data_IF_318627763092
#
_entry.id   IF_318627763092
#
_cell.length_a   1.000
_cell.length_b   1.000
_cell.length_c   1.000
_cell.angle_alpha   90.00
_cell.angle_beta   90.00
_cell.angle_gamma   90.00
#
_symmetry.space_group_name_H-M   'P 1'
#
loop_
_entity.id
_entity.type
_entity.pdbx_description
1 polymer ?
#
# COMPACT_ATOMS: atom_id res chain seq x y z
N UNK A 1 -0.97 -13.74 -4.53
CA UNK A 1 -2.39 -13.69 -4.38
C UNK A 1 -2.41 -12.28 -5.05
N UNK A 2 -3.35 -11.71 -5.43
CA UNK A 2 -3.13 -10.21 -5.73
C UNK A 2 -3.60 -9.77 -4.38
N UNK A 3 -3.41 -8.61 -4.30
CA UNK A 3 -3.69 -7.62 -3.06
C UNK A 3 -5.11 -7.43 -2.83
N UNK A 4 -5.62 -6.95 -3.98
CA UNK A 4 -7.36 -7.01 -4.00
C UNK A 4 -7.92 -8.59 -3.24
N UNK A 5 -7.23 -9.43 -3.57
CA UNK A 5 -8.09 -10.95 -3.23
C UNK A 5 -7.73 -11.13 -1.21
N UNK A 6 -6.66 -10.56 -1.06
CA UNK A 6 -5.98 -10.14 -0.03
C UNK A 6 -7.13 -9.41 1.35
N UNK A 7 -7.32 -8.10 0.41
CA UNK A 7 -8.44 -7.12 1.11
C UNK A 7 -9.18 -7.41 1.22
N UNK A 8 -10.14 -8.42 -0.04
CA UNK A 8 -11.62 -8.66 0.35
C UNK A 8 -11.48 -10.09 1.26
N UNK A 9 -10.67 -10.93 1.57
CA UNK A 9 -10.55 -11.54 2.76
C UNK A 9 -10.68 -10.88 3.92
N UNK A 10 -9.68 -10.49 3.93
CA UNK A 10 -9.25 -9.71 5.16
C UNK A 10 -10.09 -8.78 6.00
N UNK A 11 -10.69 -7.71 5.40
CA UNK A 11 -11.58 -6.60 5.58
C UNK A 11 -12.72 -6.76 5.67
N UNK A 12 -13.53 -8.25 5.58
CA UNK A 12 -14.69 -8.41 7.06
C UNK A 12 -14.07 -9.07 7.69
N UNK A 13 -13.34 -9.75 7.70
CA UNK A 13 -12.58 -10.43 9.41
C UNK A 13 -12.66 -9.12 10.20
N UNK A 14 -11.99 -8.12 9.74
CA UNK A 14 -11.30 -7.19 10.45
C UNK A 14 -13.06 -6.41 11.04
N UNK A 15 -13.68 -6.24 10.38
CA UNK A 15 -14.83 -5.33 10.38
C UNK A 15 -16.01 -6.45 11.43
N UNK A 16 -16.02 -7.58 11.38
CA UNK A 16 -16.69 -8.74 12.19
C UNK A 16 -16.11 -8.83 14.06
N UNK A 17 -14.61 -8.95 13.59
CA UNK A 17 -14.06 -8.84 15.03
C UNK A 17 -13.99 -7.87 15.82
N UNK A 18 -14.24 -6.67 15.32
CA UNK A 18 -14.47 -5.35 15.61
C UNK A 18 -16.30 -5.04 15.84
N UNK A 19 -16.98 -5.99 15.64
CA UNK A 19 -18.71 -5.70 15.79
C UNK A 19 -19.12 -5.14 14.58
N UNK A 20 -18.60 -4.49 13.50
CA UNK A 20 -18.99 -3.20 12.72
C UNK A 20 -19.61 -3.53 11.39
N UNK A 21 -20.96 -3.21 11.66
CA UNK A 21 -21.33 -2.96 9.78
C UNK A 21 -20.64 -2.12 9.00
N UNK A 22 -20.74 -2.64 7.77
CA UNK A 22 -20.40 -1.80 6.38
C UNK A 22 -20.36 -0.50 6.92
N UNK A 23 -21.81 0.16 6.77
CA UNK A 23 -22.01 1.44 7.00
C UNK A 23 -21.32 1.93 8.07
N UNK A 24 -21.25 1.55 9.13
CA UNK A 24 -20.34 2.13 10.62
C UNK A 24 -18.97 2.27 10.13
N UNK A 25 -17.65 1.20 9.58
CA UNK A 25 -16.93 1.31 9.00
C UNK A 25 -16.68 2.13 8.14
N UNK A 26 -17.94 2.38 6.98
CA UNK A 26 -17.68 3.58 5.96
C UNK A 26 -17.46 4.61 6.55
N UNK A 27 -18.51 4.92 7.49
CA UNK A 27 -18.85 6.40 8.61
C UNK A 27 -17.65 6.98 9.04
N UNK A 28 -17.19 5.91 9.90
CA UNK A 28 -15.85 5.93 10.34
C UNK A 28 -14.75 6.57 9.64
N UNK A 29 -14.61 5.84 8.95
CA UNK A 29 -13.24 5.84 7.22
C UNK A 29 -13.29 7.28 6.51
N UNK A 30 -14.64 7.71 6.70
CA UNK A 30 -15.33 8.60 5.42
C UNK A 30 -14.63 8.06 4.52
N UNK A 31 -15.46 6.99 3.99
CA UNK A 31 -15.81 6.30 2.42
C UNK A 31 -16.97 6.34 2.83
N UNK A 32 -17.32 5.84 1.24
CA UNK A 32 -18.84 5.28 1.28
C UNK A 32 -18.75 4.06 1.39
N UNK A 33 -19.88 3.98 1.71
CA UNK A 33 -20.42 2.00 1.91
C UNK A 33 -19.92 1.32 0.79
N UNK A 34 -21.19 1.42 -0.03
CA UNK A 34 -20.30 0.94 -1.94
C UNK A 34 -18.94 1.08 -1.83
N UNK A 35 -18.03 1.78 -1.44
CA UNK A 35 -16.74 1.36 -1.45
C UNK A 35 -16.45 0.25 -0.80
N UNK A 36 -16.91 0.72 0.76
CA UNK A 36 -16.50 -0.49 1.38
C UNK A 36 -16.66 -1.90 1.05
N UNK A 37 -18.20 -2.42 0.42
CA UNK A 37 -18.69 -3.41 0.28
C UNK A 37 -18.29 -3.64 -1.38
N UNK A 38 -17.28 -2.73 -2.63
CA UNK A 38 -16.76 -3.38 -3.52
C UNK A 38 -15.96 -4.04 -3.21
N UNK A 39 -15.13 -3.02 -2.05
CA UNK A 39 -13.43 -3.78 -1.77
C UNK A 39 -13.85 -5.48 -1.10
N UNK A 40 -14.77 -6.00 -0.23
CA UNK A 40 -15.26 -7.21 0.36
C UNK A 40 -15.60 -8.17 -0.91
N UNK A 41 -15.84 -7.52 -2.19
CA UNK A 41 -15.70 -8.51 -3.19
C UNK A 41 -15.13 -8.21 -4.07
N UNK A 42 -13.86 -7.87 -4.12
CA UNK A 42 -12.68 -7.73 -4.61
C UNK A 42 -12.60 -7.57 -5.80
N UNK A 43 -14.11 -6.47 -6.32
CA UNK A 43 -14.80 -5.41 -7.33
C UNK A 43 -14.16 -3.94 -7.69
N UNK A 44 -13.26 -3.23 -6.18
CA UNK A 44 -12.54 -2.35 -6.45
C UNK A 44 -10.79 -2.42 -6.76
N UNK A 45 -10.42 -1.63 -7.08
CA UNK A 45 -9.07 -1.01 -7.23
C UNK A 45 -8.48 0.44 -6.09
N UNK A 46 -8.75 0.16 -4.70
CA UNK A 46 -8.65 1.39 -3.47
C UNK A 46 -7.46 2.24 -4.11
N UNK A 47 -7.92 3.57 -4.18
CA UNK A 47 -6.63 4.29 -4.00
C UNK A 47 -6.07 3.72 -2.71
N UNK A 48 -4.29 4.37 -2.38
CA UNK A 48 -3.64 4.39 -1.06
C UNK A 48 -4.34 5.08 -0.53
N UNK A 49 -4.62 6.78 -0.68
CA UNK A 49 -5.54 7.36 0.59
C UNK A 49 -6.74 5.90 1.10
N UNK A 50 -7.34 5.85 0.51
CA UNK A 50 -8.52 5.04 0.34
C UNK A 50 -8.50 4.02 1.71
N UNK A 51 -7.56 3.03 1.47
CA UNK A 51 -7.30 1.66 2.13
C UNK A 51 -6.68 2.59 3.24
N UNK A 52 -5.80 3.33 3.27
CA UNK A 52 -4.95 3.88 4.66
C UNK A 52 -6.02 4.09 5.71
N UNK A 53 -7.28 5.09 5.30
CA UNK A 53 -8.58 5.59 5.99
C UNK A 53 -9.39 4.36 6.82
N UNK A 54 -9.34 3.29 5.85
CA UNK A 54 -10.16 2.09 6.63
C UNK A 54 -9.15 1.40 7.52
N UNK A 55 -8.00 1.03 7.14
CA UNK A 55 -6.66 0.71 7.84
C UNK A 55 -6.56 0.85 9.36
N UNK A 56 -5.97 2.35 9.16
CA UNK A 56 -6.35 3.14 10.19
C UNK A 56 -7.46 2.79 11.22
N UNK A 57 -8.41 2.68 10.96
CA UNK A 57 -9.89 2.59 11.85
C UNK A 57 -9.36 1.35 12.39
N UNK A 58 -8.34 0.25 12.02
CA UNK A 58 -8.30 -0.79 12.69
C UNK A 58 -6.72 -0.15 13.87
N UNK A 59 -6.01 0.58 13.79
CA UNK A 59 -4.96 1.08 14.31
C UNK A 59 -3.68 0.20 13.53
N UNK A 60 -3.70 0.01 12.29
CA UNK A 60 -3.14 -0.57 11.64
C UNK A 60 -2.89 -0.05 10.37
N UNK A 61 -1.10 -0.02 9.99
CA UNK A 61 -0.25 0.35 8.80
C UNK A 61 -1.45 -0.39 7.66
N UNK A 62 -1.08 0.32 6.30
CA UNK A 62 -1.32 -0.54 5.16
C UNK A 62 -0.46 -1.78 4.69
N UNK A 63 1.17 -1.71 5.07
CA UNK A 63 1.79 -2.46 5.07
C UNK A 63 1.26 -3.65 5.97
N UNK A 64 0.76 -3.30 7.10
CA UNK A 64 0.55 -4.31 8.48
C UNK A 64 -0.67 -5.46 8.02
N UNK A 65 -1.59 -3.91 7.54
CA UNK A 65 -2.68 -5.17 6.81
C UNK A 65 -2.24 -6.12 5.80
N UNK A 66 -2.04 -5.21 4.43
CA UNK A 66 -0.90 -6.38 3.43
C UNK A 66 -0.02 -7.71 3.70
N UNK A 67 0.25 -7.68 4.95
CA UNK A 67 1.17 -8.90 5.73
C UNK A 67 0.58 -10.11 6.03
N UNK A 68 -0.82 -9.19 6.73
CA UNK A 68 -1.57 -10.65 7.22
C UNK A 68 -1.79 -11.84 6.59
N UNK A 69 -2.00 -13.27 6.88
CA UNK A 69 -2.35 -14.49 6.73
C UNK A 69 -3.32 -14.17 7.22
N UNK A 70 -4.81 -14.74 6.03
CA UNK A 70 -6.08 -14.94 6.49
C UNK A 70 -5.87 -15.92 7.51
N UNK A 71 -5.06 -16.70 7.83
CA UNK A 71 -4.87 -17.74 9.01
C UNK A 71 -5.29 -16.87 10.66
N UNK A 72 -6.89 -17.78 11.25
CA UNK A 72 -6.75 -16.44 12.34
C UNK A 72 -6.05 -16.28 13.73
N UNK A 73 -5.10 -17.54 13.37
CA UNK A 73 -3.69 -17.58 14.69
C UNK A 73 -3.06 -16.20 14.26
N UNK A 74 -2.46 -15.01 14.00
CA UNK A 74 -1.91 -14.36 13.44
C UNK A 74 -2.07 -13.43 13.87
N UNK A 75 -3.61 -12.95 13.96
CA UNK A 75 -4.39 -11.75 14.44
C UNK A 75 -4.15 -11.19 15.51
N UNK A 76 -2.75 -11.31 16.21
CA UNK A 76 -3.06 -11.25 17.94
C UNK A 76 -1.73 -10.17 17.77
N UNK A 77 -2.67 -8.94 18.70
CA UNK A 77 -2.08 -7.30 19.28
C UNK A 77 -1.29 -7.21 18.68
N UNK A 78 -1.38 -6.40 17.53
CA UNK A 78 -0.40 -4.87 17.06
C UNK A 78 -1.27 -3.67 17.76
N UNK A 79 -0.40 -3.78 18.69
CA UNK A 79 -1.10 -2.64 19.50
C UNK A 79 -0.88 -1.03 19.14
N UNK A 80 -1.57 -0.16 19.81
CA UNK A 80 -2.05 0.58 18.87
C UNK A 80 -1.61 2.36 19.05
N UNK A 81 -0.65 2.80 18.57
CA UNK A 81 0.49 4.16 18.35
C UNK A 81 0.28 4.59 17.24
N UNK A 82 -0.91 4.46 16.74
CA UNK A 82 -1.05 5.16 15.29
C UNK A 82 -2.11 6.45 15.24
N UNK A 83 -1.15 7.67 15.99
CA UNK A 83 -1.91 8.84 16.25
C UNK A 83 -2.07 9.64 14.73
N UNK A 84 -3.56 10.22 14.76
CA UNK A 84 -3.62 10.50 13.81
C UNK A 84 -3.28 11.75 13.46
N UNK A 85 -2.74 12.04 12.37
CA UNK A 85 -3.17 13.36 11.50
C UNK A 85 -2.74 13.14 9.95
N UNK A 86 -4.19 13.28 9.57
CA UNK A 86 -4.83 13.08 8.62
C UNK A 86 -3.74 13.34 7.09
N UNK A 87 -3.18 14.88 7.10
CA UNK A 87 -2.47 15.62 6.63
C UNK A 87 -1.29 15.16 6.30
N UNK A 88 -0.41 14.66 7.79
CA UNK A 88 0.83 14.78 7.54
C UNK A 88 1.08 13.26 7.12
N UNK A 89 0.55 12.42 7.22
CA UNK A 89 0.67 10.65 7.11
C UNK A 89 0.31 10.00 5.99
N UNK A 90 -0.35 10.81 5.18
CA UNK A 90 0.25 10.09 3.44
C UNK A 90 1.33 10.36 2.74
N UNK A 91 1.95 11.44 3.34
CA UNK A 91 3.19 11.75 2.92
C UNK A 91 4.52 11.14 3.15
N UNK A 92 3.98 10.01 4.29
CA UNK A 92 5.11 9.22 4.85
C UNK A 92 5.48 8.44 3.64
N UNK A 93 3.86 7.56 3.16
CA UNK A 93 3.77 6.71 2.05
C UNK A 93 4.19 6.93 0.89
N UNK A 94 3.87 7.95 0.39
CA UNK A 94 4.51 8.79 -0.09
C UNK A 94 5.45 9.06 -0.38
N UNK A 95 6.28 9.58 0.51
CA UNK A 95 7.98 9.36 0.74
C UNK A 95 8.67 8.27 0.69
N UNK A 96 8.41 7.27 1.24
CA UNK A 96 8.48 5.54 1.00
C UNK A 96 8.59 5.13 -0.19
N UNK A 97 7.33 5.24 -1.44
CA UNK A 97 7.16 5.40 -2.40
C UNK A 97 8.40 5.99 -3.22
N UNK A 98 8.27 6.75 -3.04
CA UNK A 98 9.40 7.90 -3.88
C UNK A 98 11.23 7.38 -3.49
N UNK A 99 11.10 6.90 -2.59
CA UNK A 99 12.68 6.39 -1.99
C UNK A 99 12.74 5.16 -2.62
N UNK A 100 11.86 4.01 -2.48
CA UNK A 100 11.88 2.90 -3.39
C UNK A 100 12.04 3.01 -5.15
N UNK A 101 11.66 4.14 -5.35
CA UNK A 101 11.77 4.49 -7.29
C UNK A 101 12.63 5.18 -6.73
N UNK A 102 13.68 5.86 -6.29
CA UNK A 102 15.27 6.16 -6.08
C UNK A 102 15.86 5.16 -6.22
N UNK A 103 15.97 4.44 -5.02
CA UNK A 103 16.49 3.51 -5.00
C UNK A 103 16.82 2.00 -6.30
N UNK A 104 15.73 1.83 -6.63
CA UNK A 104 15.21 1.00 -8.23
C UNK A 104 16.03 1.70 -8.85
N UNK A 105 15.93 3.19 -9.28
CA UNK A 105 16.70 3.47 -10.26
C UNK A 105 18.09 3.69 -10.71
N UNK A 106 18.58 4.12 -9.27
CA UNK A 106 19.81 3.60 -8.74
C UNK A 106 20.47 2.38 -8.81
N UNK A 107 20.00 1.45 -8.50
CA UNK A 107 20.63 0.29 -8.50
C UNK A 107 20.44 -0.40 -10.06
N UNK A 108 19.18 -0.28 -10.85
CA UNK A 108 18.94 -1.26 -11.93
C UNK A 108 20.12 -0.03 -13.61
N UNK A 109 20.08 1.15 -12.77
CA UNK A 109 20.76 1.89 -14.02
C UNK A 109 19.26 2.29 -15.20
N UNK A 110 18.12 2.19 -14.38
CA UNK A 110 17.27 2.64 -15.25
C UNK A 110 16.85 4.20 -15.36
N UNK A 111 16.14 4.56 -16.45
CA UNK A 111 15.88 5.99 -16.80
C UNK A 111 14.27 5.87 -15.76
N UNK A 112 13.93 6.86 -15.54
CA UNK A 112 12.13 6.72 -15.37
C UNK A 112 11.53 6.68 -16.32
N UNK A 113 11.65 6.71 -18.02
CA UNK A 113 11.28 6.60 -18.80
C UNK A 113 11.40 4.97 -19.29
N UNK A 114 12.34 4.22 -18.72
CA UNK A 114 12.43 2.67 -18.76
C UNK A 114 11.48 2.55 -18.15
N UNK A 115 11.71 2.84 -16.43
CA UNK A 115 10.88 2.00 -15.62
C UNK A 115 9.20 2.48 -15.63
N UNK A 116 8.79 3.38 -16.14
CA UNK A 116 7.46 3.94 -16.69
C UNK A 116 6.88 2.37 -17.78
N UNK A 117 8.14 2.63 -18.92
CA UNK A 117 7.74 1.70 -20.26
C UNK A 117 7.79 0.10 -19.63
N UNK A 118 8.58 -0.77 -18.47
CA UNK A 118 8.48 -1.79 -18.31
C UNK A 118 7.38 -2.30 -17.16
N UNK A 119 7.25 -1.15 -15.91
CA UNK A 119 6.30 -1.44 -15.43
C UNK A 119 5.24 -1.66 -15.53
N UNK A 120 4.57 -0.95 -16.90
CA UNK A 120 3.55 -0.26 -17.69
C UNK A 120 2.47 0.99 -16.70
N UNK A 121 3.11 1.62 -15.67
CA UNK A 121 2.48 2.74 -14.90
C UNK A 121 3.07 4.43 -15.89
N UNK A 122 2.54 4.87 -16.12
CA UNK A 122 2.53 6.08 -17.21
C UNK A 122 3.94 7.16 -16.11
N UNK A 123 4.53 7.70 -17.03
CA UNK A 123 5.38 8.38 -16.68
C UNK A 123 5.66 9.47 -15.86
N UNK A 124 3.89 10.09 -16.24
CA UNK A 124 3.43 11.50 -15.29
C UNK A 124 3.31 10.83 -14.06
N UNK A 125 3.15 9.49 -13.79
CA UNK A 125 2.59 9.03 -11.91
C UNK A 125 4.17 8.74 -11.51
N UNK A 126 5.51 7.99 -12.23
CA UNK A 126 6.36 7.70 -12.02
C UNK A 126 7.26 9.21 -11.63
N UNK A 127 7.33 10.56 -12.35
CA UNK A 127 7.82 11.49 -12.39
C UNK A 127 7.11 12.82 -11.23
N UNK A 128 5.70 12.36 -10.66
CA UNK A 128 5.22 12.88 -9.39
C UNK A 128 5.64 12.43 -8.36
N UNK A 129 5.13 11.07 -7.94
CA UNK A 129 5.94 9.92 -7.07
C UNK A 129 7.52 10.50 -6.89
N UNK A 130 8.39 10.48 -7.66
CA UNK A 130 10.04 11.04 -7.38
C UNK A 130 9.89 12.44 -6.94
N UNK A 131 8.86 13.32 -7.33
CA UNK A 131 8.81 14.59 -6.91
C UNK A 131 8.44 14.85 -5.75
N UNK A 132 7.99 13.78 -4.69
CA UNK A 132 6.93 13.49 -3.89
C UNK A 132 5.77 14.61 -4.22
N UNK A 133 5.43 14.66 -4.69
CA UNK A 133 4.16 15.58 -4.55
C UNK A 133 3.00 15.17 -4.46
N UNK A 134 2.43 15.90 -3.31
CA UNK A 134 1.44 15.29 -2.49
C UNK A 134 0.08 15.13 -2.92
N UNK A 135 -0.33 15.91 -4.10
CA UNK A 135 -0.84 15.21 -5.41
C UNK A 135 -1.32 14.00 -5.55
N UNK A 136 -0.02 13.24 -5.62
CA UNK A 136 0.12 12.06 -6.32
C UNK A 136 -0.34 10.92 -5.25
N UNK A 137 -1.68 9.84 -5.56
CA UNK A 137 -2.02 8.99 -4.33
C UNK A 137 -2.72 7.94 -5.58
N UNK A 138 -1.58 7.42 -5.66
CA UNK A 138 -1.20 5.73 -6.56
C UNK A 138 -2.76 4.59 -6.06
N UNK A 139 -3.12 4.19 -7.40
CA UNK A 139 -4.17 3.11 -7.16
C UNK A 139 -3.44 2.25 -6.57
N UNK A 140 -4.24 1.22 -6.06
CA UNK A 140 -3.15 -0.30 -5.99
C UNK A 140 -3.01 -0.86 -7.14
N UNK A 141 -3.52 -0.87 -8.12
CA UNK A 141 -2.88 -1.24 -9.52
C UNK A 141 -1.78 -0.75 -9.88
N UNK A 142 -1.51 0.74 -9.07
CA UNK A 142 0.14 1.39 -9.82
C UNK A 142 0.69 0.37 -8.55
N UNK A 143 0.56 0.24 -7.82
CA UNK A 143 1.44 -0.12 -6.45
C UNK A 143 1.82 -1.84 -6.76
N UNK A 144 0.69 -2.64 -7.45
CA UNK A 144 0.81 -3.76 -8.08
C UNK A 144 1.75 -3.78 -8.93
N UNK A 145 1.86 -2.91 -9.86
CA UNK A 145 2.82 -3.09 -10.87
C UNK A 145 4.13 -2.67 -10.68
N UNK A 146 4.33 -1.78 -9.68
CA UNK A 146 5.42 -1.28 -9.32
C UNK A 146 6.70 -2.08 -8.42
N UNK A 147 5.68 -3.26 -7.37
CA UNK A 147 6.12 -4.25 -6.57
C UNK A 147 6.32 -5.60 -7.30
N UNK A 148 5.44 -5.71 -8.26
CA UNK A 148 5.83 -7.02 -9.39
C UNK A 148 6.85 -6.32 -10.38
N UNK A 149 7.59 -5.26 -10.71
CA UNK A 149 8.32 -4.94 -11.67
C UNK A 149 9.83 -5.22 -10.64
N UNK A 150 9.47 -4.06 -9.58
CA UNK A 150 10.70 -4.35 -8.62
C UNK A 150 10.98 -5.91 -7.69
N UNK A 151 10.37 -6.86 -7.92
CA UNK A 151 10.21 -8.01 -7.33
C UNK A 151 10.27 -7.92 -5.79
N UNK A 152 9.14 -7.20 -5.76
CA UNK A 152 8.81 -7.10 -3.94
C UNK A 152 7.09 -7.13 -3.90
N UNK A 153 7.07 -7.05 -2.59
CA UNK A 153 5.62 -7.32 -2.41
C UNK A 153 5.05 -5.77 -2.24
N UNK A 154 3.86 -5.38 -2.47
CA UNK A 154 3.24 -4.59 -2.12
C UNK A 154 3.37 -3.91 -0.73
N UNK A 155 3.01 -5.01 0.50
CA UNK A 155 3.12 -4.43 1.79
C UNK A 155 4.78 -4.26 1.70
N UNK A 156 5.86 -4.45 1.38
CA UNK A 156 6.96 -4.13 1.37
C UNK A 156 7.26 -2.98 0.54
N UNK A 157 6.74 -2.43 -0.58
CA UNK A 157 6.75 -1.24 -1.15
C UNK A 157 5.59 -0.01 -0.27
N UNK A 158 5.05 -0.39 0.53
CA UNK A 158 4.02 0.53 1.56
C UNK A 158 4.90 0.62 3.04
N UNK A 159 5.85 -0.05 3.24
CA UNK A 159 6.74 -0.17 4.89
C UNK A 159 7.23 1.02 4.91
N UNK A 160 7.05 1.90 5.85
CA UNK A 160 7.11 3.34 6.05
C UNK A 160 8.59 3.06 7.57
N UNK A 161 8.68 2.05 7.68
CA UNK A 161 9.89 1.66 8.67
C UNK A 161 11.40 1.27 7.51
N UNK A 162 11.47 0.68 6.33
CA UNK A 162 12.49 0.31 5.94
C UNK A 162 13.38 1.51 5.36
N UNK A 163 14.66 1.15 5.79
CA UNK A 163 15.86 2.17 5.29
C UNK A 163 15.86 2.26 3.80
N UNK A 164 16.44 2.80 3.00
CA UNK A 164 17.46 2.96 2.43
C UNK A 164 18.17 1.87 2.12
N UNK A 165 18.79 1.29 2.86
CA UNK A 165 19.95 0.29 2.90
C UNK A 165 19.46 -1.01 2.75
N UNK A 166 17.62 -1.23 3.55
CA UNK A 166 17.41 -2.51 3.48
C UNK A 166 16.75 -2.81 2.37
N UNK A 167 16.00 -1.62 1.29
CA UNK A 167 15.13 -1.75 0.12
C UNK A 167 16.54 -2.00 -0.68
N UNK A 168 17.97 -1.95 -0.66
CA UNK A 168 18.75 -1.99 -1.54
C UNK A 168 18.86 -3.40 -1.48
N UNK A 169 19.23 -3.48 0.04
CA UNK A 169 19.59 -5.21 0.18
C UNK A 169 18.60 -6.22 -0.12
N UNK A 170 17.47 -5.96 -0.49
CA UNK A 170 15.93 -6.88 -0.94
C UNK A 170 15.96 -6.58 -2.58
N UNK A 171 16.51 -5.65 -2.67
CA UNK A 171 16.19 -5.39 -4.50
C UNK A 171 17.78 -6.54 -4.80
N UNK A 172 18.46 -6.19 -3.84
CA UNK A 172 19.66 -7.30 -4.65
C UNK A 172 19.67 -9.01 -3.88
N UNK A 173 18.90 -8.83 -3.14
CA UNK A 173 18.61 -10.52 -2.63
C UNK A 173 17.68 -11.22 -3.67
N UNK A 174 16.86 -10.47 -4.59
CA UNK A 174 15.66 -10.42 -5.44
C UNK A 174 15.89 -10.60 -6.59
N UNK A 175 16.90 -9.39 -7.31
CA UNK A 175 17.02 -9.34 -8.92
C UNK A 175 18.01 -9.05 -8.70
N UNK A 176 18.71 -10.72 -9.66
CA UNK A 176 19.53 -11.08 -10.17
C UNK A 176 19.80 -10.08 -11.40
N UNK A 177 20.91 -9.55 -11.45
CA UNK A 177 21.21 -8.19 -12.32
C UNK A 177 22.00 -8.65 -13.12
#
# INVERSE_FOLDING_TARGET
MPEKDQIAAQLPQFRMKNMKFQSELAAESHVCEKTIRSLEKANANPRLKTLKRIVSNFGMSVSAFLRLDPSPSLVVELSPNYEEDDFANITDELFTLSCWLKVFLSFSGETQQDFSHYSGVCLDTVNRLIRHLPSCNPRLSTLQNFAAYMSITVSELSDTTLSEYDMKKLLEERICL
#
